data_IF_556223923022
#
_entry.id   IF_556223923022
#
_cell.length_a   1.000
_cell.length_b   1.000
_cell.length_c   1.000
_cell.angle_alpha   90.00
_cell.angle_beta   90.00
_cell.angle_gamma   90.00
#
_symmetry.space_group_name_H-M   'P 1'
#
loop_
_entity.id
_entity.type
_entity.pdbx_description
1 polymer ?
#
# COMPACT_ATOMS: atom_id res chain seq x y z
N UNK A 1 -15.78 1.69 4.23
CA UNK A 1 -15.06 2.86 3.89
C UNK A 1 -14.69 3.34 2.53
N UNK A 2 -15.33 4.47 1.93
CA UNK A 2 -15.44 5.50 0.92
C UNK A 2 -14.65 6.62 0.93
N UNK A 3 -14.24 6.99 -0.55
CA UNK A 3 -13.81 8.59 -0.66
C UNK A 3 -15.52 9.55 -0.60
N UNK A 4 -14.98 10.71 -0.53
CA UNK A 4 -15.75 11.40 -0.25
C UNK A 4 -16.56 12.36 -1.70
N UNK A 5 -16.20 11.97 -2.87
CA UNK A 5 -16.50 12.01 -3.94
C UNK A 5 -16.95 10.36 -4.25
N UNK A 6 -17.09 9.34 -3.78
CA UNK A 6 -17.81 8.12 -3.91
C UNK A 6 -19.38 7.99 -4.30
N UNK A 7 -19.25 8.16 -6.19
CA UNK A 7 -21.20 7.76 -6.89
C UNK A 7 -20.54 6.63 -7.63
N UNK A 8 -21.80 5.39 -7.05
CA UNK A 8 -21.39 3.92 -7.68
C UNK A 8 -21.50 3.97 -9.41
N UNK A 9 -20.32 3.38 -9.77
CA UNK A 9 -20.18 3.40 -11.44
C UNK A 9 -19.61 4.53 -12.04
N UNK A 10 -19.07 5.67 -11.17
CA UNK A 10 -19.11 7.13 -11.84
C UNK A 10 -17.88 7.35 -11.27
N UNK A 11 -18.03 7.69 -9.81
CA UNK A 11 -16.29 8.58 -9.20
C UNK A 11 -16.23 7.75 -8.02
N UNK A 12 -14.72 7.98 -7.44
CA UNK A 12 -14.01 7.69 -6.11
C UNK A 12 -14.18 6.20 -5.90
N UNK A 13 -13.59 6.05 -4.98
CA UNK A 13 -13.52 4.44 -4.20
C UNK A 13 -14.21 3.84 -2.50
N UNK A 14 -14.89 2.47 -2.86
CA UNK A 14 -15.44 2.37 -1.62
C UNK A 14 -14.68 0.91 -1.62
N UNK A 15 -14.62 0.50 -0.05
CA UNK A 15 -14.13 -0.46 0.74
C UNK A 15 -15.34 -1.15 1.05
N UNK A 16 -16.02 -2.22 1.06
CA UNK A 16 -16.89 -2.95 2.12
C UNK A 16 -16.48 -3.46 3.06
N UNK A 17 -16.25 -2.62 4.23
CA UNK A 17 -15.62 -3.56 5.25
C UNK A 17 -15.90 -5.12 5.60
N UNK A 18 -17.64 -5.40 5.35
CA UNK A 18 -18.23 -6.80 5.61
C UNK A 18 -18.05 -7.94 4.70
N UNK A 19 -17.75 -7.68 3.49
CA UNK A 19 -17.95 -8.41 1.79
C UNK A 19 -15.73 -8.06 1.41
N UNK A 20 -15.46 -7.38 1.89
CA UNK A 20 -14.17 -7.29 1.57
C UNK A 20 -13.80 -6.65 0.35
N UNK A 21 -14.77 -6.04 -0.47
CA UNK A 21 -14.80 -5.50 -2.25
C UNK A 21 -15.03 -4.24 -2.35
N UNK A 22 -14.14 -4.17 -3.19
CA UNK A 22 -13.32 -2.79 -3.30
C UNK A 22 -13.23 -2.46 -4.62
N UNK A 23 -14.34 -1.40 -4.58
CA UNK A 23 -14.41 -0.46 -6.04
C UNK A 23 -13.96 0.62 -6.06
N UNK A 24 -13.06 0.81 -7.26
CA UNK A 24 -12.54 2.35 -7.65
C UNK A 24 -13.30 2.42 -9.26
N UNK A 25 -13.79 3.78 -9.54
CA UNK A 25 -14.45 4.35 -9.86
C UNK A 25 -13.47 6.11 -10.71
N UNK A 26 -12.92 5.88 -11.54
CA UNK A 26 -12.45 7.03 -11.89
C UNK A 26 -11.49 7.01 -13.00
N UNK A 27 -11.79 7.66 -14.51
CA UNK A 27 -11.26 8.10 -15.51
C UNK A 27 -9.74 8.12 -15.61
N UNK A 28 -9.02 8.11 -14.40
CA UNK A 28 -7.21 8.33 -14.20
C UNK A 28 -7.29 7.50 -13.22
N UNK A 29 -6.71 6.11 -13.06
CA UNK A 29 -6.21 5.98 -11.47
C UNK A 29 -4.36 6.02 -11.68
N UNK A 30 -4.36 7.39 -10.82
CA UNK A 30 -3.11 7.43 -10.71
C UNK A 30 -2.51 7.43 -9.45
N UNK A 31 -1.72 6.43 -9.26
CA UNK A 31 -0.75 5.90 -7.82
C UNK A 31 0.24 6.16 -7.83
N UNK A 32 1.12 6.95 -7.23
CA UNK A 32 1.72 8.28 -7.01
C UNK A 32 2.37 8.77 -8.25
N UNK A 33 1.76 9.67 -8.81
CA UNK A 33 2.11 10.58 -9.48
C UNK A 33 2.92 12.13 -8.86
N UNK A 34 4.05 12.25 -9.38
CA UNK A 34 4.17 13.63 -8.35
C UNK A 34 4.12 14.72 -9.09
N UNK A 35 3.34 15.34 -8.74
CA UNK A 35 2.91 17.07 -9.16
C UNK A 35 3.35 17.70 -10.29
N UNK A 36 2.31 18.28 -11.41
CA UNK A 36 2.95 18.30 -12.51
C UNK A 36 3.49 20.12 -11.90
N UNK A 37 3.02 20.54 -11.38
CA UNK A 37 3.26 22.02 -10.58
C UNK A 37 4.75 22.06 -10.12
N UNK A 38 5.26 23.23 -10.24
CA UNK A 38 6.55 23.82 -9.59
C UNK A 38 7.18 23.61 -8.16
N UNK A 39 7.98 22.80 -7.90
CA UNK A 39 7.96 22.33 -5.85
C UNK A 39 9.46 23.43 -5.55
N UNK A 40 9.14 24.11 -4.12
CA UNK A 40 10.08 24.71 -4.15
C UNK A 40 11.10 23.34 -3.47
N UNK A 41 12.36 23.85 -3.89
CA UNK A 41 13.96 22.84 -3.96
C UNK A 41 14.64 23.80 -3.35
N UNK A 42 15.80 22.78 -2.80
CA UNK A 42 16.80 23.44 -2.22
C UNK A 42 18.14 23.13 -2.96
N UNK A 43 18.70 24.33 -3.93
CA UNK A 43 19.45 24.38 -5.04
C UNK A 43 21.10 24.66 -4.10
N UNK A 44 22.22 23.88 -4.27
CA UNK A 44 23.29 24.36 -3.28
C UNK A 44 23.94 25.32 -5.10
N UNK A 45 24.33 26.15 -4.44
CA UNK A 45 24.91 27.03 -5.17
C UNK A 45 26.31 26.56 -5.25
N UNK A 46 26.74 26.36 -4.22
CA UNK A 46 28.14 25.76 -3.93
C UNK A 46 28.70 24.82 -2.61
N UNK A 47 30.07 24.30 -2.84
CA UNK A 47 30.22 23.15 -2.07
C UNK A 47 31.83 23.36 -1.83
N UNK A 48 32.22 23.19 -0.80
CA UNK A 48 33.72 23.48 -0.65
C UNK A 48 34.43 23.09 0.08
N UNK A 49 35.33 21.61 0.45
CA UNK A 49 36.36 21.87 1.44
C UNK A 49 36.39 22.46 2.48
N UNK A 50 36.78 22.32 3.59
CA UNK A 50 37.32 23.69 4.65
C UNK A 50 38.68 24.01 4.18
N UNK A 51 39.70 23.13 3.37
CA UNK A 51 40.86 23.57 2.79
C UNK A 51 40.58 24.25 1.37
N UNK A 52 39.58 24.04 0.60
CA UNK A 52 39.80 25.07 -0.59
C UNK A 52 39.33 26.34 -0.19
N UNK A 53 38.46 27.25 0.90
CA UNK A 53 38.14 27.95 1.42
C UNK A 53 39.42 29.14 2.06
N UNK A 54 39.41 30.63 1.51
CA UNK A 54 40.22 31.43 2.23
C UNK A 54 40.04 31.23 4.00
N UNK A 55 41.39 31.03 4.43
CA UNK A 55 41.67 31.06 5.98
C UNK A 55 41.00 32.43 6.58
N UNK A 56 42.11 33.49 5.46
CA UNK A 56 41.57 35.26 5.94
C UNK A 56 40.51 35.00 6.00
N UNK A 57 39.63 35.44 6.78
CA UNK A 57 38.31 36.39 7.34
C UNK A 57 37.92 36.73 6.68
N UNK A 58 38.59 37.97 6.23
CA UNK A 58 38.05 38.99 5.15
C UNK A 58 38.37 38.28 3.51
N UNK A 59 38.98 37.81 3.29
CA UNK A 59 38.92 37.08 1.54
C UNK A 59 38.24 36.11 1.64
N UNK A 60 37.81 35.42 3.16
CA UNK A 60 37.08 34.09 3.35
C UNK A 60 35.30 35.05 2.80
N UNK A 61 34.73 36.25 3.65
CA UNK A 61 33.77 36.93 3.37
C UNK A 61 33.63 37.33 2.19
N UNK A 62 34.63 37.67 1.46
CA UNK A 62 34.96 38.55 -0.10
C UNK A 62 34.47 37.53 -1.01
N UNK A 63 34.91 35.86 -0.84
CA UNK A 63 34.47 34.58 -1.56
C UNK A 63 33.27 34.27 -1.64
N UNK A 64 32.82 34.10 -0.41
CA UNK A 64 31.51 33.76 -0.15
C UNK A 64 30.40 34.75 -0.75
N UNK A 65 30.78 36.01 -0.46
CA UNK A 65 29.64 36.95 -0.99
C UNK A 65 29.67 37.00 -2.79
N UNK A 66 30.54 36.83 -3.44
CA UNK A 66 31.02 36.57 -4.86
C UNK A 66 30.25 35.47 -4.73
N UNK A 67 30.11 34.17 -4.33
CA UNK A 67 28.99 33.13 -4.62
C UNK A 67 27.69 33.69 -4.35
N UNK A 68 27.50 34.42 -3.30
CA UNK A 68 26.10 34.86 -3.18
C UNK A 68 25.76 35.66 -4.20
N UNK A 69 26.51 36.24 -5.00
CA UNK A 69 26.36 37.47 -6.07
C UNK A 69 25.65 36.42 -7.37
N UNK A 70 26.09 35.44 -7.18
CA UNK A 70 26.16 34.74 -8.65
C UNK A 70 24.50 34.27 -8.41
N UNK A 71 23.98 33.72 -7.39
CA UNK A 71 22.84 33.32 -7.05
C UNK A 71 21.60 34.27 -7.34
N UNK A 72 20.58 34.25 -8.06
CA UNK A 72 19.37 34.78 -8.70
C UNK A 72 19.20 36.21 -7.42
N UNK A 73 18.88 37.29 -8.07
CA UNK A 73 18.43 38.26 -6.74
C UNK A 73 17.27 38.20 -6.03
N UNK A 74 16.20 37.34 -6.57
CA UNK A 74 14.84 36.94 -6.20
C UNK A 74 15.10 35.99 -4.79
N UNK A 75 16.59 35.36 -4.90
CA UNK A 75 16.37 33.86 -3.86
C UNK A 75 17.72 34.23 -3.32
N UNK A 76 18.23 34.96 -3.10
CA UNK A 76 19.53 35.50 -2.30
C UNK A 76 18.99 35.32 -1.00
N UNK A 77 17.77 35.99 -0.64
CA UNK A 77 16.98 35.98 0.46
C UNK A 77 17.09 34.77 1.41
N UNK A 78 16.83 33.72 0.34
CA UNK A 78 17.06 32.70 0.92
C UNK A 78 18.21 31.17 1.12
N UNK A 79 19.06 32.34 0.73
CA UNK A 79 20.76 31.75 0.64
C UNK A 79 20.97 31.74 2.29
N UNK A 80 21.21 30.26 2.58
CA UNK A 80 22.00 29.49 3.75
C UNK A 80 23.48 28.92 3.61
N UNK A 81 24.02 29.10 4.66
CA UNK A 81 25.69 28.72 4.80
C UNK A 81 25.69 27.38 5.72
N UNK A 82 25.84 26.40 5.21
CA UNK A 82 26.09 25.49 6.78
C UNK A 82 27.41 24.77 6.54
N UNK A 83 27.46 24.05 7.46
CA UNK A 83 29.15 23.34 7.40
C UNK A 83 28.36 21.62 8.09
N UNK A 84 29.28 20.67 7.55
CA UNK A 84 28.80 19.37 7.38
C UNK A 84 29.64 18.54 7.32
N UNK A 85 29.71 17.51 7.74
CA UNK A 85 30.47 16.16 7.92
C UNK A 85 30.39 14.96 6.99
N UNK A 86 31.23 14.80 5.91
CA UNK A 86 31.20 13.90 4.87
C UNK A 86 31.78 12.37 5.27
N UNK A 87 32.08 12.96 6.43
CA UNK A 87 33.22 11.51 6.80
C UNK A 87 32.47 10.27 6.66
N UNK A 88 32.90 9.31 6.02
CA UNK A 88 32.22 7.90 6.16
C UNK A 88 33.05 7.04 6.89
N UNK A 89 34.67 7.42 6.83
CA UNK A 89 35.39 6.27 7.11
C UNK A 89 36.15 7.21 8.80
N UNK A 90 36.25 6.02 9.38
CA UNK A 90 37.10 6.58 10.83
C UNK A 90 38.12 7.32 11.19
N UNK A 91 38.69 8.13 11.19
CA UNK A 91 39.84 9.30 11.02
C UNK A 91 40.16 9.95 9.62
N UNK A 92 39.58 9.67 8.72
CA UNK A 92 39.78 10.82 7.85
C UNK A 92 38.39 11.42 7.97
N UNK A 93 38.73 13.38 8.28
CA UNK A 93 37.64 14.26 8.48
C UNK A 93 37.69 15.04 7.13
N UNK A 94 36.26 14.71 6.79
CA UNK A 94 35.67 15.62 5.32
C UNK A 94 34.73 16.70 5.87
N UNK A 95 35.14 17.64 6.41
CA UNK A 95 34.33 18.86 6.63
C UNK A 95 33.80 19.98 5.53
N UNK A 96 33.22 19.97 5.32
CA UNK A 96 32.41 20.82 4.12
C UNK A 96 31.79 22.15 3.96
N UNK A 97 32.05 23.49 3.30
CA UNK A 97 30.92 23.64 3.96
C UNK A 97 29.76 24.12 2.60
N UNK A 98 28.43 24.23 2.66
CA UNK A 98 27.54 24.04 1.40
C UNK A 98 27.19 25.76 1.45
N UNK A 99 27.02 25.75 0.46
CA UNK A 99 25.78 27.14 0.06
C UNK A 99 24.64 26.84 -0.40
N UNK A 100 23.74 27.04 0.40
CA UNK A 100 22.33 26.82 -0.70
C UNK A 100 21.68 28.05 -0.51
N UNK A 101 19.78 27.88 -1.40
CA UNK A 101 19.29 28.40 -1.54
C UNK A 101 17.93 28.11 -2.34
N UNK A 102 16.91 28.48 -1.93
CA UNK A 102 15.50 28.21 -1.97
C UNK A 102 14.99 28.85 -3.49
N UNK A 103 14.10 27.57 -4.56
CA UNK A 103 13.86 28.34 -5.69
C UNK A 103 12.68 27.59 -6.13
N UNK A 104 11.46 27.49 -7.15
CA UNK A 104 10.69 27.18 -7.42
C UNK A 104 11.31 26.18 -8.41
N UNK A 105 11.37 24.72 -8.64
CA UNK A 105 12.20 23.98 -9.93
C UNK A 105 11.58 24.90 -11.16
N UNK A 106 13.01 24.65 -12.16
CA UNK A 106 12.37 25.05 -13.84
C UNK A 106 11.41 23.81 -14.52
N UNK A 107 11.22 24.54 -15.45
CA UNK A 107 10.42 23.41 -16.41
C UNK A 107 11.41 21.86 -16.60
N UNK A 108 12.52 22.25 -16.78
CA UNK A 108 13.33 21.26 -17.33
C UNK A 108 13.28 19.84 -15.91
N UNK A 109 13.92 20.90 -14.61
CA UNK A 109 13.70 19.81 -13.22
C UNK A 109 12.00 19.34 -13.42
N UNK A 110 11.16 19.71 -13.89
CA UNK A 110 9.95 19.24 -13.21
C UNK A 110 9.46 17.70 -14.56
N UNK A 111 9.98 18.28 -16.06
CA UNK A 111 10.33 17.26 -16.81
C UNK A 111 10.74 16.43 -16.58
N UNK A 112 12.36 16.36 -15.96
CA UNK A 112 13.11 15.46 -15.31
C UNK A 112 12.12 14.77 -14.36
N UNK A 113 12.03 15.17 -13.30
CA UNK A 113 11.42 14.47 -12.10
C UNK A 113 10.09 13.33 -12.71
N UNK A 114 9.38 14.22 -13.68
CA UNK A 114 7.63 13.53 -13.99
C UNK A 114 8.42 12.17 -14.60
N UNK A 115 9.47 12.53 -15.42
CA UNK A 115 10.25 11.17 -16.85
C UNK A 115 10.44 10.00 -15.70
N UNK A 116 11.42 11.05 -14.22
CA UNK A 116 11.83 9.61 -13.55
C UNK A 116 10.99 8.92 -12.81
N UNK A 117 9.69 9.64 -12.30
CA UNK A 117 8.75 8.95 -11.62
C UNK A 117 7.78 8.12 -12.43
N UNK A 118 8.12 8.11 -13.98
CA UNK A 118 7.06 7.06 -15.29
C UNK A 118 8.41 6.20 -15.13
N UNK A 119 9.41 5.96 -15.36
CA UNK A 119 10.38 5.63 -15.64
C UNK A 119 11.37 4.40 -14.09
N UNK A 120 11.12 4.81 -13.19
CA UNK A 120 11.48 3.67 -11.95
C UNK A 120 10.70 3.18 -11.49
N UNK A 121 10.80 1.67 -11.74
CA UNK A 121 10.42 0.83 -11.05
C UNK A 121 8.52 -0.04 -11.99
N UNK A 122 8.19 -0.91 -11.20
CA UNK A 122 6.95 -2.04 -12.10
C UNK A 122 6.27 -0.75 -12.53
N UNK A 123 5.81 -0.74 -14.00
CA UNK A 123 4.49 -0.07 -14.39
C UNK A 123 3.55 -0.78 -15.87
N UNK A 124 1.98 -0.74 -15.33
CA UNK A 124 1.53 -1.71 -16.27
C UNK A 124 0.19 -0.78 -17.14
N UNK A 125 0.13 -1.03 -18.40
CA UNK A 125 -0.11 -0.13 -19.37
C UNK A 125 -1.18 -1.35 -20.37
N UNK A 126 -2.51 -1.01 -20.19
CA UNK A 126 -3.22 -1.34 -20.72
C UNK A 126 -3.60 -0.47 -22.36
N UNK A 127 -3.92 -1.23 -23.41
CA UNK A 127 -4.22 -0.50 -24.49
C UNK A 127 -5.18 -2.03 -25.31
N UNK A 128 -6.07 -0.87 -25.18
CA UNK A 128 -7.13 -2.15 -26.12
C UNK A 128 -7.31 -3.44 -25.16
N UNK A 129 -7.07 -4.66 -25.65
CA UNK A 129 -6.98 -5.91 -25.51
C UNK A 129 -5.70 -6.32 -24.64
N UNK A 130 -4.43 -5.89 -25.39
CA UNK A 130 -3.42 -6.13 -24.73
C UNK A 130 -2.92 -4.87 -23.33
N UNK A 131 -2.51 -6.04 -22.57
CA UNK A 131 -1.55 -5.52 -21.69
C UNK A 131 -0.28 -5.53 -21.19
N UNK A 132 0.68 -4.51 -20.89
CA UNK A 132 2.06 -4.61 -20.79
C UNK A 132 2.50 -4.57 -19.72
N UNK A 133 3.37 -5.23 -19.00
CA UNK A 133 4.04 -4.81 -17.57
C UNK A 133 5.36 -4.43 -18.29
N UNK A 134 5.94 -3.01 -18.01
CA UNK A 134 7.09 -2.88 -17.88
C UNK A 134 7.96 -3.07 -16.41
N UNK A 135 9.08 -2.78 -16.53
CA UNK A 135 10.37 -2.17 -15.80
C UNK A 135 11.01 -1.25 -16.42
N UNK A 136 11.19 0.17 -15.63
CA UNK A 136 11.85 0.85 -15.73
C UNK A 136 11.54 1.47 -17.47
N UNK A 137 10.27 1.23 -17.85
CA UNK A 137 9.79 1.79 -19.11
C UNK A 137 10.31 0.46 -20.46
N UNK A 138 10.76 -0.43 -19.70
CA UNK A 138 10.89 -1.62 -20.45
C UNK A 138 10.00 -2.42 -20.86
N UNK A 139 9.24 -3.07 -21.81
CA UNK A 139 8.69 -4.00 -21.22
C UNK A 139 9.09 -5.51 -21.41
N UNK A 140 8.79 -6.08 -20.50
CA UNK A 140 9.27 -7.41 -19.60
C UNK A 140 8.05 -8.70 -20.28
N UNK A 141 6.75 -8.12 -19.73
CA UNK A 141 5.36 -9.08 -19.89
C UNK A 141 4.77 -8.65 -20.99
N UNK A 142 4.20 -9.19 -21.65
CA UNK A 142 3.04 -8.34 -23.09
C UNK A 142 1.95 -9.54 -22.99
N UNK A 143 0.94 -9.38 -22.43
CA UNK A 143 -0.45 -10.91 -22.17
C UNK A 143 -1.54 -9.52 -23.20
N UNK A 144 -2.17 -10.47 -24.37
CA UNK A 144 -2.97 -9.93 -25.43
C UNK A 144 -2.29 -9.76 -26.63
N UNK A 145 -2.85 -8.96 -27.78
CA UNK A 145 -2.88 -9.29 -28.99
C UNK A 145 -2.98 -10.71 -29.96
N UNK A 146 -4.25 -11.07 -29.59
CA UNK A 146 -5.03 -12.09 -30.91
C UNK A 146 -4.26 -11.63 -32.45
N UNK A 147 -4.41 -10.86 -32.86
CA UNK A 147 -4.26 -10.68 -34.19
C UNK A 147 -3.15 -11.62 -34.94
N UNK A 148 -2.15 -11.47 -33.83
CA UNK A 148 -1.17 -12.26 -34.53
C UNK A 148 -0.76 -13.54 -34.43
N UNK A 149 -2.28 -14.37 -33.96
CA UNK A 149 -2.37 -15.49 -33.79
C UNK A 149 -2.35 -16.73 -34.89
N UNK A 150 -1.50 -16.39 -36.02
CA UNK A 150 -1.38 -16.88 -37.11
C UNK A 150 -0.12 -17.12 -37.29
N UNK A 151 0.64 -16.82 -36.34
CA UNK A 151 2.34 -17.59 -36.76
C UNK A 151 2.30 -18.48 -35.23
N UNK A 152 1.78 -19.35 -35.27
CA UNK A 152 1.93 -20.43 -33.80
C UNK A 152 3.64 -21.14 -34.51
N UNK A 153 4.55 -20.85 -32.95
CA UNK A 153 5.81 -21.67 -32.54
C UNK A 153 5.05 -22.36 -32.48
N UNK A 154 5.59 -23.80 -32.33
CA UNK A 154 5.11 -25.35 -31.60
C UNK A 154 5.66 -25.34 -30.21
N UNK A 155 6.69 -23.88 -29.59
CA UNK A 155 6.84 -24.11 -28.28
C UNK A 155 6.22 -23.29 -27.63
N UNK A 156 5.83 -23.53 -26.03
CA UNK A 156 5.07 -23.07 -24.98
C UNK A 156 5.09 -21.57 -24.50
N UNK A 157 6.84 -21.64 -24.66
CA UNK A 157 7.04 -20.26 -24.49
C UNK A 157 8.42 -19.83 -25.97
N UNK A 158 8.08 -18.78 -26.39
CA UNK A 158 9.16 -18.57 -27.48
C UNK A 158 9.69 -17.11 -26.25
N UNK A 159 11.30 -17.06 -26.74
CA UNK A 159 12.16 -16.03 -26.21
C UNK A 159 12.49 -15.04 -27.88
N UNK A 160 11.98 -14.17 -27.88
CA UNK A 160 12.51 -12.91 -29.29
C UNK A 160 13.13 -12.06 -28.57
N UNK A 161 14.33 -11.61 -29.15
CA UNK A 161 15.09 -10.90 -28.52
C UNK A 161 15.46 -10.88 -26.85
N UNK A 162 14.87 -9.67 -25.92
CA UNK A 162 14.34 -9.53 -24.63
C UNK A 162 12.78 -10.22 -24.16
N UNK A 163 12.46 -10.30 -25.27
CA UNK A 163 10.56 -10.37 -25.04
C UNK A 163 10.25 -11.90 -24.83
N UNK A 164 9.76 -12.81 -23.77
CA UNK A 164 8.84 -13.62 -23.96
C UNK A 164 6.94 -13.55 -24.28
N UNK A 165 6.84 -14.47 -25.28
CA UNK A 165 5.50 -14.77 -25.49
C UNK A 165 5.22 -16.29 -24.84
N UNK A 166 4.18 -16.11 -24.58
CA UNK A 166 3.53 -17.68 -24.35
C UNK A 166 2.30 -18.13 -24.99
N UNK A 167 2.62 -19.04 -25.49
CA UNK A 167 1.41 -19.60 -26.43
C UNK A 167 0.16 -19.66 -26.03
N UNK A 168 -0.65 -19.42 -27.09
CA UNK A 168 -2.67 -19.33 -26.14
C UNK A 168 -3.06 -20.63 -25.76
N UNK A 169 -2.50 -21.80 -26.47
CA UNK A 169 -2.84 -23.08 -26.00
C UNK A 169 -2.59 -23.03 -25.00
N UNK A 170 -1.19 -23.08 -24.43
CA UNK A 170 -0.17 -23.57 -22.77
C UNK A 170 -1.89 -22.52 -22.01
N UNK A 171 -2.08 -21.37 -22.45
CA UNK A 171 -2.79 -20.50 -20.83
C UNK A 171 -4.26 -21.07 -21.17
N UNK A 172 -4.77 -21.83 -22.33
CA UNK A 172 -6.09 -22.52 -22.47
C UNK A 172 -5.78 -23.81 -21.34
N UNK A 173 -4.57 -24.68 -21.32
CA UNK A 173 -4.90 -25.67 -20.41
C UNK A 173 -4.15 -25.20 -18.89
N UNK A 174 -3.79 -24.16 -19.08
CA UNK A 174 -3.93 -23.63 -17.36
C UNK A 174 -4.76 -23.16 -17.43
N UNK A 175 -5.89 -22.45 -17.71
CA UNK A 175 -6.90 -21.78 -17.22
C UNK A 175 -7.85 -22.87 -16.48
N UNK A 176 -7.57 -22.60 -14.74
CA UNK A 176 -9.21 -23.21 -14.38
C UNK A 176 -10.75 -22.76 -14.74
N UNK A 177 -11.19 -24.19 -15.26
CA UNK A 177 -12.32 -23.63 -15.56
C UNK A 177 -13.48 -24.67 -14.56
N UNK A 178 -14.71 -24.21 -14.94
CA UNK A 178 -15.78 -24.58 -13.95
C UNK A 178 -15.85 -26.09 -13.70
N UNK A 179 -14.72 -27.16 -14.58
CA UNK A 179 -15.00 -28.35 -14.34
C UNK A 179 -13.95 -28.59 -13.92
N UNK A 180 -12.88 -28.10 -13.73
CA UNK A 180 -11.59 -28.10 -12.90
C UNK A 180 -11.88 -27.32 -11.45
N UNK A 181 -13.06 -26.79 -11.02
CA UNK A 181 -13.16 -26.47 -9.36
C UNK A 181 -13.17 -27.73 -8.80
N UNK A 182 -12.43 -27.81 -7.59
CA UNK A 182 -12.66 -28.42 -6.71
C UNK A 182 -14.41 -29.45 -5.79
N UNK A 183 -14.04 -30.63 -6.35
CA UNK A 183 -15.45 -31.35 -5.86
C UNK A 183 -15.28 -31.30 -4.63
N UNK A 184 -16.82 -30.66 -4.40
CA UNK A 184 -17.19 -30.49 -2.91
C UNK A 184 -16.89 -31.75 -1.95
N UNK A 185 -16.02 -32.18 -1.12
CA UNK A 185 -15.28 -33.66 -0.52
C UNK A 185 -13.79 -34.13 -0.51
N UNK A 186 -12.82 -33.24 -1.28
CA UNK A 186 -11.68 -33.14 -1.51
C UNK A 186 -11.09 -32.47 -0.47
N UNK A 187 -10.54 -33.38 0.66
CA UNK A 187 -9.93 -33.02 1.23
C UNK A 187 -9.84 -31.57 2.62
N UNK A 188 -10.39 -32.02 3.43
CA UNK A 188 -10.37 -31.14 4.76
C UNK A 188 -8.71 -31.02 5.25
N UNK A 189 -7.57 -31.51 4.65
CA UNK A 189 -6.39 -31.51 5.36
C UNK A 189 -5.36 -30.61 4.29
N UNK A 190 -5.29 -29.41 4.71
CA UNK A 190 -3.89 -28.71 3.89
C UNK A 190 -2.78 -29.62 3.18
N UNK A 191 -3.36 -29.88 1.90
CA UNK A 191 -2.67 -30.39 0.94
C UNK A 191 -2.88 -29.77 -0.35
N UNK A 192 -1.83 -29.41 -1.31
CA UNK A 192 -2.33 -28.24 -2.50
C UNK A 192 -3.26 -29.34 -3.17
N UNK A 193 -4.73 -28.82 -3.37
CA UNK A 193 -5.50 -29.42 -3.96
C UNK A 193 -4.92 -30.12 -5.36
N UNK A 194 -4.24 -31.50 -5.52
CA UNK A 194 -3.98 -31.89 -7.06
C UNK A 194 -4.99 -32.58 -7.59
N UNK A 195 -5.63 -31.68 -9.20
CA UNK A 195 -6.77 -31.67 -9.76
C UNK A 195 -5.75 -32.52 -10.63
N UNK A 196 -6.79 -33.22 -11.57
CA UNK A 196 -6.54 -33.92 -12.57
C UNK A 196 -7.20 -33.25 -14.13
N UNK A 197 -6.62 -33.16 -14.90
CA UNK A 197 -7.10 -32.83 -16.21
C UNK A 197 -7.46 -33.62 -16.75
N UNK A 198 -8.04 -33.28 -17.92
CA UNK A 198 -8.90 -34.41 -19.28
C UNK A 198 -7.65 -35.92 -19.64
N UNK A 199 -6.43 -34.93 -19.54
CA UNK A 199 -5.14 -35.66 -20.08
C UNK A 199 -4.76 -36.52 -18.86
N UNK A 200 -5.11 -36.31 -17.81
CA UNK A 200 -4.44 -37.28 -16.58
C UNK A 200 -3.14 -36.86 -15.89
N UNK A 201 -3.29 -35.93 -16.37
CA UNK A 201 -2.02 -34.40 -15.44
C UNK A 201 -2.37 -33.93 -14.46
N UNK A 202 -1.50 -34.42 -13.14
CA UNK A 202 -1.50 -33.54 -12.05
C UNK A 202 -0.99 -32.43 -11.93
N UNK A 203 -2.12 -31.55 -11.72
CA UNK A 203 -1.81 -29.78 -11.41
C UNK A 203 -2.50 -29.14 -9.73
N UNK A 204 -1.84 -28.63 -9.55
CA UNK A 204 -2.26 -27.77 -8.13
C UNK A 204 -3.25 -26.73 -8.28
N UNK A 205 -4.33 -26.79 -7.55
CA UNK A 205 -5.49 -25.99 -7.71
C UNK A 205 -5.86 -25.13 -6.74
N UNK A 206 -5.18 -24.15 -6.48
CA UNK A 206 -5.46 -23.43 -5.38
C UNK A 206 -4.45 -23.54 -4.12
N UNK A 207 -4.52 -22.34 -3.76
CA UNK A 207 -4.16 -22.03 -2.52
C UNK A 207 -5.24 -21.76 -1.37
N UNK A 208 -5.66 -22.99 -1.09
CA UNK A 208 -6.94 -22.53 0.01
C UNK A 208 -5.87 -22.32 1.40
N UNK A 209 -6.83 -21.04 1.39
CA UNK A 209 -6.51 -20.54 2.84
C UNK A 209 -7.96 -20.88 3.57
N UNK A 210 -7.67 -22.35 4.46
CA UNK A 210 -8.85 -22.85 5.49
C UNK A 210 -9.55 -21.41 6.00
N UNK A 211 -10.52 -21.28 6.00
CA UNK A 211 -11.87 -20.64 6.19
C UNK A 211 -12.83 -21.62 7.07
N UNK A 212 -13.03 -22.34 6.97
CA UNK A 212 -13.64 -23.28 7.80
C UNK A 212 -13.33 -23.96 9.22
N UNK A 213 -12.38 -24.11 9.62
CA UNK A 213 -11.74 -23.71 10.70
C UNK A 213 -12.28 -22.78 11.69
N UNK A 214 -11.95 -21.71 10.77
CA UNK A 214 -12.30 -20.31 11.72
C UNK A 214 -13.90 -20.49 11.79
N UNK A 215 -14.55 -20.86 11.01
CA UNK A 215 -16.28 -20.82 10.76
C UNK A 215 -16.49 -21.59 12.50
N UNK A 216 -16.18 -22.99 12.44
CA UNK A 216 -16.35 -23.95 13.38
C UNK A 216 -15.65 -22.99 14.81
N UNK A 217 -14.97 -22.36 15.32
CA UNK A 217 -14.50 -21.54 16.43
C UNK A 217 -15.17 -20.15 16.52
N UNK A 218 -15.31 -19.88 15.36
CA UNK A 218 -16.26 -18.71 15.49
C UNK A 218 -17.99 -18.99 16.38
N UNK A 219 -18.60 -19.97 15.86
CA UNK A 219 -19.62 -20.42 16.09
C UNK A 219 -19.92 -21.42 17.54
N UNK A 220 -18.25 -21.83 17.60
CA UNK A 220 -18.27 -22.20 19.24
C UNK A 220 -18.57 -20.91 20.08
N UNK A 221 -17.41 -20.14 20.14
CA UNK A 221 -16.84 -18.89 20.70
C UNK A 221 -18.52 -18.22 20.72
N UNK A 222 -19.14 -17.84 19.77
CA UNK A 222 -21.04 -17.32 19.90
C UNK A 222 -21.80 -18.04 20.64
N UNK A 223 -21.61 -19.61 20.59
CA UNK A 223 -22.84 -20.41 21.51
C UNK A 223 -22.30 -19.79 22.74
N UNK A 224 -20.49 -20.30 23.75
CA UNK A 224 -20.56 -19.54 24.50
C UNK A 224 -20.87 -18.19 24.97
N UNK A 225 -20.41 -17.20 24.44
CA UNK A 225 -20.99 -16.10 24.57
C UNK A 225 -22.07 -16.11 25.30
N UNK A 226 -23.28 -16.28 24.00
CA UNK A 226 -24.66 -16.09 24.58
C UNK A 226 -25.21 -16.86 25.51
N UNK A 227 -24.33 -18.07 25.92
CA UNK A 227 -24.72 -18.96 26.82
C UNK A 227 -24.31 -17.96 28.73
N UNK A 228 -23.28 -17.38 28.95
CA UNK A 228 -22.14 -16.63 29.56
C UNK A 228 -23.46 -15.40 29.68
N UNK A 229 -23.91 -14.63 28.76
CA UNK A 229 -24.96 -13.44 28.44
C UNK A 229 -26.24 -14.06 29.25
N UNK A 230 -26.60 -15.18 29.21
CA UNK A 230 -27.65 -16.10 29.62
C UNK A 230 -27.89 -15.67 31.07
N UNK A 231 -26.31 -16.23 31.41
CA UNK A 231 -26.35 -17.07 33.07
C UNK A 231 -25.98 -15.46 34.01
N UNK A 232 -25.14 -14.40 32.88
CA UNK A 232 -25.29 -12.95 33.74
C UNK A 232 -26.67 -12.17 33.41
N UNK A 233 -27.44 -12.02 33.26
CA UNK A 233 -28.63 -11.51 33.19
C UNK A 233 -29.50 -12.24 34.10
N UNK A 234 -29.43 -13.85 34.49
CA UNK A 234 -29.99 -14.45 35.54
C UNK A 234 -29.31 -14.54 37.25
N UNK A 235 -28.22 -13.72 37.04
CA UNK A 235 -27.65 -13.61 38.08
C UNK A 235 -28.32 -11.71 38.43
N UNK A 236 -28.05 -11.29 37.62
CA UNK A 236 -28.52 -9.78 38.18
C UNK A 236 -30.26 -9.66 38.47
N UNK A 237 -31.03 -10.79 37.94
CA UNK A 237 -32.42 -10.79 38.33
C UNK A 237 -32.22 -11.31 39.55
N UNK A 238 -31.54 -12.34 39.82
CA UNK A 238 -31.79 -12.78 41.33
C UNK A 238 -31.05 -11.74 42.49
N UNK A 239 -30.34 -10.79 42.01
CA UNK A 239 -29.84 -9.44 42.80
C UNK A 239 -30.88 -8.72 42.73
N UNK A 240 -31.58 -8.60 41.54
CA UNK A 240 -32.70 -7.44 41.57
C UNK A 240 -33.84 -7.94 42.70
N UNK A 241 -34.22 -9.05 42.76
CA UNK A 241 -34.98 -9.94 43.56
C UNK A 241 -34.49 -9.74 45.54
N UNK A 242 -33.74 -10.09 45.71
CA UNK A 242 -32.98 -9.78 47.10
C UNK A 242 -32.96 -8.29 47.21
N UNK A 243 -32.78 -7.27 46.45
CA UNK A 243 -32.79 -6.00 46.46
C UNK A 243 -33.73 -5.18 47.19
N UNK A 244 -34.76 -5.80 45.99
CA UNK A 244 -36.43 -6.15 46.28
C UNK A 244 -36.90 -6.38 47.59
N UNK A 245 -36.22 -7.40 47.79
CA UNK A 245 -37.00 -8.40 49.41
C UNK A 245 -36.16 -7.56 50.66
N UNK A 246 -35.06 -7.51 50.43
CA UNK A 246 -34.58 -6.63 51.61
C UNK A 246 -35.20 -4.80 52.10
N UNK A 247 -35.27 -4.28 50.56
CA UNK A 247 -36.30 -2.75 50.59
C UNK A 247 -37.58 -3.38 51.47
N UNK A 248 -38.29 -4.32 51.17
CA UNK A 248 -39.59 -4.51 51.58
C UNK A 248 -39.27 -4.97 52.99
N UNK A 249 -38.31 -5.75 53.89
CA UNK A 249 -38.29 -6.48 54.88
C UNK A 249 -37.89 -4.69 55.55
N UNK A 250 -36.78 -3.65 55.29
CA UNK A 250 -36.46 -2.65 55.78
C UNK A 250 -37.82 -1.77 56.25
N UNK A 251 -38.84 -1.71 55.12
CA UNK A 251 -39.86 -0.93 55.45
C UNK A 251 -40.74 -1.45 56.63
N UNK A 252 -41.12 -2.87 56.56
CA UNK A 252 -42.00 -3.20 57.12
C UNK A 252 -41.17 -3.27 58.82
N UNK A 253 -40.15 -3.43 58.82
CA UNK A 253 -39.47 -3.16 60.66
C UNK A 253 -39.58 -1.65 60.99
N UNK A 254 -39.53 -0.60 59.90
CA UNK A 254 -39.74 0.89 60.34
C UNK A 254 -41.18 1.06 60.67
N UNK A 255 -42.26 -0.01 60.11
CA UNK A 255 -43.28 0.34 60.46
C UNK A 255 -43.84 -0.16 61.78
N UNK A 256 -43.24 -1.02 62.57
CA UNK A 256 -43.00 -1.79 63.51
C UNK A 256 -43.02 -1.15 64.81
N UNK A 257 -41.80 -0.21 64.66
CA UNK A 257 -41.27 1.28 65.82
C UNK A 257 -42.49 1.85 65.91
N UNK A 258 -43.74 1.68 67.23
CA UNK A 258 -44.59 2.72 67.45
C UNK A 258 -44.22 2.57 68.26
N UNK A 259 -44.53 4.23 68.39
CA UNK A 259 -43.92 5.29 69.29
C UNK A 259 -44.49 5.30 70.91
N UNK A 260 -43.47 5.36 71.60
CA UNK A 260 -43.66 4.70 73.23
C UNK A 260 -43.97 6.24 73.52
N UNK A 261 -45.38 6.17 74.09
CA UNK A 261 -45.94 7.76 75.53
C UNK A 261 -45.12 7.44 76.12
#
# INVERSE_FOLDING_TARGET
MQSNDYVPGVSGWKLNRLTGEFEINSAKISVGDLSEQPQMITVTAGEWAAQDLPENAIEHYAFIGSEISKIPVEYRASAEIGTFDDSYEPGFVDIRTKLTYQRPETAEEIAARTKASRSTGYSIKKEGDKITFFHNGVPHIVLGDLDKATEKPDTPFVVEGDQVFINESLIAVGMITDKMAPRPGFSDSVIPGFSINENGQYFASGIGLVLEGMKSDIKHEVATRSSADTQLSARIGALEARISAAGSSITQQGAAITPLK
#
